data_IF_874558625583
#
_entry.id   IF_874558625583
#
_cell.length_a   1.000
_cell.length_b   1.000
_cell.length_c   1.000
_cell.angle_alpha   90.00
_cell.angle_beta   90.00
_cell.angle_gamma   90.00
#
_symmetry.space_group_name_H-M   'P 1'
#
loop_
_entity.id
_entity.type
_entity.pdbx_description
1 polymer ?
#
# COMPACT_ATOMS: atom_id res chain seq x y z
N UNK A 1 -21.62 3.25 3.05
CA UNK A 1 -22.55 4.66 3.43
C UNK A 1 -23.67 3.79 4.17
N UNK A 2 -24.39 2.78 3.44
CA UNK A 2 -26.31 2.19 3.59
C UNK A 2 -25.96 1.30 4.68
N UNK A 3 -24.47 0.72 4.85
CA UNK A 3 -24.44 0.30 6.05
C UNK A 3 -24.16 0.98 7.40
N UNK A 4 -23.37 1.83 7.31
CA UNK A 4 -23.18 3.06 8.28
C UNK A 4 -24.31 3.18 8.63
N UNK A 5 -25.03 3.90 7.61
CA UNK A 5 -26.64 4.43 8.05
C UNK A 5 -27.46 3.63 8.83
N UNK A 6 -27.46 2.03 8.59
CA UNK A 6 -28.00 0.82 9.31
C UNK A 6 -27.59 1.19 10.69
N UNK A 7 -26.13 1.17 10.86
CA UNK A 7 -25.62 0.76 11.94
C UNK A 7 -25.54 2.08 13.00
N UNK A 8 -25.85 3.15 12.82
CA UNK A 8 -25.87 4.24 13.40
C UNK A 8 -27.74 4.45 13.91
N UNK A 9 -28.32 3.69 13.30
CA UNK A 9 -30.06 3.47 13.47
C UNK A 9 -30.85 4.12 12.65
N UNK A 10 -30.23 4.72 11.51
CA UNK A 10 -30.89 5.86 10.76
C UNK A 10 -32.38 5.13 10.22
N UNK A 11 -33.28 5.51 10.52
CA UNK A 11 -34.61 5.23 10.38
C UNK A 11 -35.51 5.98 9.00
N UNK A 12 -35.07 7.07 8.43
CA UNK A 12 -35.23 7.35 7.19
C UNK A 12 -35.18 6.95 6.22
N UNK A 13 -35.86 7.52 5.00
CA UNK A 13 -35.37 6.63 3.67
C UNK A 13 -34.09 7.11 2.86
N UNK A 14 -33.37 6.31 2.39
CA UNK A 14 -32.00 5.75 2.53
C UNK A 14 -31.51 6.18 0.73
N UNK A 15 -32.13 7.57 0.09
CA UNK A 15 -32.00 7.86 -0.95
C UNK A 15 -30.76 8.86 -1.02
N UNK A 16 -30.61 8.84 -2.23
CA UNK A 16 -28.74 9.18 -2.81
C UNK A 16 -28.78 10.88 -1.90
N UNK A 17 -29.38 11.89 -1.75
CA UNK A 17 -29.15 13.23 -0.81
C UNK A 17 -28.65 12.81 0.37
N UNK A 18 -29.55 11.99 0.81
CA UNK A 18 -29.08 11.60 2.52
C UNK A 18 -28.17 11.07 2.33
N UNK A 19 -27.47 9.66 0.98
CA UNK A 19 -25.88 9.34 1.23
C UNK A 19 -25.26 10.51 1.00
N UNK A 20 -24.76 11.58 0.26
CA UNK A 20 -24.06 12.59 -0.40
C UNK A 20 -24.19 13.47 0.90
N UNK A 21 -25.19 13.96 2.32
CA UNK A 21 -25.14 14.57 3.33
C UNK A 21 -24.13 14.22 3.98
N UNK A 22 -24.63 12.73 4.71
CA UNK A 22 -23.75 11.56 5.45
C UNK A 22 -22.36 11.46 4.97
N UNK A 23 -21.74 11.25 3.50
CA UNK A 23 -20.24 11.05 3.00
C UNK A 23 -19.25 11.81 4.07
N UNK A 24 -19.64 13.36 3.76
CA UNK A 24 -18.24 14.22 4.37
C UNK A 24 -18.59 14.24 6.05
N UNK A 25 -19.33 13.56 6.57
CA UNK A 25 -19.08 13.40 8.18
C UNK A 25 -18.43 12.46 8.37
N UNK A 26 -18.98 11.31 7.47
CA UNK A 26 -18.40 9.47 7.81
C UNK A 26 -16.94 9.35 7.67
N UNK A 27 -16.31 10.59 6.67
CA UNK A 27 -15.12 11.23 6.14
C UNK A 27 -13.85 11.37 7.36
N UNK A 28 -14.88 12.48 7.45
CA UNK A 28 -14.05 13.23 8.77
C UNK A 28 -13.90 12.09 10.36
N UNK A 29 -15.56 11.25 10.43
CA UNK A 29 -15.02 10.29 11.61
C UNK A 29 -14.00 8.96 11.10
N UNK A 30 -13.84 8.86 9.95
CA UNK A 30 -12.71 7.75 9.90
C UNK A 30 -11.38 8.87 9.30
N UNK A 31 -11.23 9.91 9.20
CA UNK A 31 -9.97 10.34 9.59
C UNK A 31 -9.45 10.76 10.85
N UNK A 32 -10.52 10.99 11.88
CA UNK A 32 -10.29 10.88 12.94
C UNK A 32 -10.06 10.20 13.93
N UNK A 33 -10.81 8.58 13.64
CA UNK A 33 -9.85 7.13 14.03
C UNK A 33 -8.54 7.22 13.06
N UNK A 34 -8.31 7.36 12.40
CA UNK A 34 -6.57 6.98 12.03
C UNK A 34 -5.91 8.25 12.53
N UNK A 35 -6.01 9.24 13.27
CA UNK A 35 -5.36 10.33 13.71
C UNK A 35 -5.12 9.45 15.67
N UNK A 36 -6.45 9.09 15.47
CA UNK A 36 -6.80 8.42 17.15
C UNK A 36 -5.40 7.20 16.73
N UNK A 37 -5.54 6.23 15.89
CA UNK A 37 -4.87 5.15 15.87
C UNK A 37 -3.51 5.32 15.84
N UNK A 38 -3.13 6.58 14.76
CA UNK A 38 -1.86 6.81 14.89
C UNK A 38 -1.36 7.80 16.23
N UNK A 39 -2.37 8.35 16.91
CA UNK A 39 -1.52 9.05 18.47
C UNK A 39 -1.41 7.71 19.38
N UNK A 40 -2.53 6.81 19.23
CA UNK A 40 -2.17 5.78 20.28
C UNK A 40 -1.01 4.79 19.91
N UNK A 41 -0.53 4.48 18.78
CA UNK A 41 0.77 3.87 18.25
C UNK A 41 1.79 4.72 18.80
N UNK A 42 1.73 6.31 18.52
CA UNK A 42 2.87 6.71 19.42
C UNK A 42 2.88 7.04 20.69
N UNK A 43 1.54 7.01 21.45
CA UNK A 43 1.59 6.77 22.84
C UNK A 43 2.12 5.56 23.69
N UNK A 44 1.60 4.79 22.92
CA UNK A 44 1.81 3.38 23.19
C UNK A 44 3.12 2.85 23.13
N UNK A 45 4.03 3.86 21.56
CA UNK A 45 5.91 3.62 21.98
C UNK A 45 6.49 4.40 22.89
N UNK A 46 5.44 5.46 23.57
CA UNK A 46 5.86 6.63 24.69
C UNK A 46 5.76 6.19 25.83
N UNK A 47 5.01 5.40 26.15
CA UNK A 47 4.89 4.61 27.53
C UNK A 47 6.31 3.69 27.94
N UNK A 48 7.31 3.21 26.92
CA UNK A 48 8.21 2.96 27.11
C UNK A 48 9.55 3.76 27.80
N UNK A 49 9.05 4.82 27.57
CA UNK A 49 9.97 6.01 27.68
C UNK A 49 9.35 7.54 28.48
N UNK A 50 8.95 7.00 30.02
CA UNK A 50 9.14 8.56 30.80
C UNK A 50 10.82 9.22 30.56
N UNK A 51 10.53 10.16 29.85
CA UNK A 51 10.81 11.83 30.76
C UNK A 51 11.20 12.85 29.36
N UNK A 52 10.08 13.84 29.50
CA UNK A 52 10.69 14.95 29.11
C UNK A 52 10.51 16.11 27.74
N UNK A 53 9.71 16.79 27.54
CA UNK A 53 10.18 17.89 26.75
C UNK A 53 8.53 18.33 26.08
N UNK A 54 7.61 19.23 26.07
CA UNK A 54 7.22 20.56 25.87
C UNK A 54 8.25 21.52 25.16
N UNK A 55 8.02 22.73 24.47
CA UNK A 55 6.86 22.93 23.38
C UNK A 55 7.15 22.89 22.21
N UNK A 56 5.94 23.39 21.56
CA UNK A 56 6.36 24.60 20.09
C UNK A 56 4.44 24.68 19.09
N UNK A 57 4.07 25.21 19.24
CA UNK A 57 3.11 25.76 18.55
C UNK A 57 3.24 26.07 17.29
N UNK A 58 2.71 24.74 16.29
CA UNK A 58 2.16 26.41 14.72
C UNK A 58 0.97 26.14 14.11
N UNK A 59 0.29 27.27 15.28
CA UNK A 59 -1.33 27.14 14.05
C UNK A 59 -0.85 27.29 12.81
N UNK A 60 -1.10 26.58 11.61
CA UNK A 60 -1.11 27.00 10.37
C UNK A 60 -2.96 27.07 10.09
N UNK A 61 -3.17 27.63 9.72
CA UNK A 61 -4.83 28.52 9.03
C UNK A 61 -4.38 27.93 7.83
N UNK A 62 -4.70 27.00 7.52
CA UNK A 62 -4.82 26.84 5.98
C UNK A 62 -6.23 26.78 5.35
N UNK A 63 -6.90 27.71 4.69
CA UNK A 63 -7.74 27.89 3.61
C UNK A 63 -7.87 26.12 3.26
N UNK A 64 -9.25 25.64 3.92
CA UNK A 64 -9.23 24.49 3.37
C UNK A 64 -10.46 24.85 2.11
N UNK A 65 -9.94 24.93 1.37
CA UNK A 65 -10.76 25.11 -0.34
C UNK A 65 -10.29 24.63 -1.57
N UNK A 66 -8.83 24.18 -1.16
CA UNK A 66 -8.15 23.11 -3.12
C UNK A 66 -6.89 22.89 -2.98
N UNK A 67 -6.49 22.02 -1.99
CA UNK A 67 -5.70 21.04 -1.72
C UNK A 67 -6.04 19.88 -1.88
N UNK A 68 -6.95 18.90 -2.50
CA UNK A 68 -7.39 17.36 -1.97
C UNK A 68 -7.57 16.68 -3.48
N UNK A 69 -7.14 17.62 -4.81
CA UNK A 69 -7.23 16.79 -5.76
C UNK A 69 -5.68 16.58 -6.60
N UNK A 70 -5.09 17.56 -5.81
CA UNK A 70 -3.38 17.44 -6.57
C UNK A 70 -2.67 16.52 -6.19
N UNK A 71 -2.84 15.84 -4.83
CA UNK A 71 -1.42 14.83 -4.45
C UNK A 71 -2.42 13.65 -4.85
N UNK A 72 -3.05 13.08 -5.38
CA UNK A 72 -3.78 11.56 -5.66
C UNK A 72 -2.64 11.11 -7.22
N UNK A 73 -2.19 11.70 -8.02
CA UNK A 73 -1.38 11.17 -8.66
C UNK A 73 -0.07 11.01 -8.85
N UNK A 74 0.55 11.49 -7.73
CA UNK A 74 1.98 11.30 -8.15
C UNK A 74 2.23 9.46 -7.30
N UNK A 75 3.58 9.15 -8.38
CA UNK A 75 3.25 7.63 -8.46
C UNK A 75 4.85 7.40 -7.07
N UNK A 76 4.05 7.43 -5.55
CA UNK A 76 4.83 7.17 -4.55
C UNK A 76 5.40 5.89 -4.10
N UNK A 77 6.94 5.58 -4.44
CA UNK A 77 7.32 4.36 -3.95
C UNK A 77 7.00 3.82 -2.36
N UNK A 78 6.07 3.03 -2.07
CA UNK A 78 6.31 2.78 -0.56
C UNK A 78 7.01 1.71 -0.09
N UNK A 79 7.55 1.32 1.26
CA UNK A 79 8.09 0.90 1.87
C UNK A 79 8.19 -0.49 1.82
N UNK A 80 6.73 -0.91 1.46
CA UNK A 80 6.16 -2.32 1.64
C UNK A 80 7.28 -2.63 -0.28
N UNK A 81 7.07 -1.95 -1.11
CA UNK A 81 7.22 -2.35 -2.81
C UNK A 81 8.17 -2.20 -2.94
N UNK A 82 9.29 -1.50 -2.34
CA UNK A 82 10.80 -1.92 -2.00
C UNK A 82 11.31 -2.77 -1.37
N UNK A 83 10.52 -3.29 -0.22
CA UNK A 83 10.89 -4.63 0.28
C UNK A 83 10.72 -5.33 -0.87
N UNK A 84 9.54 -5.60 -1.35
CA UNK A 84 8.94 -7.16 -2.15
C UNK A 84 10.34 -7.34 -3.54
N UNK A 85 10.63 -5.65 -3.94
CA UNK A 85 11.97 -5.43 -4.46
C UNK A 85 13.08 -6.13 -4.09
N UNK A 86 13.19 -5.72 -2.75
CA UNK A 86 14.71 -6.82 -2.07
C UNK A 86 14.63 -7.98 -2.14
N UNK A 87 13.64 -8.59 -1.92
CA UNK A 87 12.97 -9.95 -0.99
C UNK A 87 13.05 -10.44 -2.83
N UNK A 88 12.59 -9.91 -4.23
CA UNK A 88 12.72 -10.81 -5.36
C UNK A 88 14.35 -10.78 -5.91
N UNK A 89 15.18 -9.55 -5.47
CA UNK A 89 16.12 -9.31 -5.68
C UNK A 89 17.54 -10.70 -5.58
N UNK A 90 16.74 -10.73 -3.48
CA UNK A 90 17.59 -11.80 -3.00
C UNK A 90 17.35 -13.38 -3.30
N UNK A 91 16.16 -13.55 -3.67
CA UNK A 91 15.67 -14.62 -4.73
C UNK A 91 16.32 -15.28 -5.62
N UNK A 92 16.54 -13.85 -6.30
CA UNK A 92 16.98 -13.79 -7.71
C UNK A 92 18.52 -14.24 -8.06
N UNK A 93 19.52 -14.05 -6.77
CA UNK A 93 20.96 -13.56 -6.51
C UNK A 93 21.65 -14.90 -7.38
N UNK A 94 21.25 -16.01 -7.18
CA UNK A 94 21.87 -17.14 -7.74
C UNK A 94 21.40 -17.97 -8.88
N UNK A 95 21.18 -16.96 -9.64
CA UNK A 95 19.99 -17.30 -10.73
C UNK A 95 20.46 -15.98 -11.37
N UNK A 96 20.74 -15.05 -12.13
CA UNK A 96 20.66 -13.99 -12.41
C UNK A 96 21.73 -12.77 -11.60
N UNK A 97 22.65 -12.01 -12.31
CA UNK A 97 22.91 -10.78 -11.67
C UNK A 97 22.34 -9.79 -11.13
N UNK A 98 22.57 -9.15 -9.82
CA UNK A 98 21.79 -8.59 -8.82
C UNK A 98 21.26 -6.82 -9.80
N UNK A 99 22.63 -6.46 -10.38
CA UNK A 99 22.74 -5.41 -11.81
C UNK A 99 21.34 -5.80 -12.38
N UNK A 100 20.78 -6.82 -13.07
CA UNK A 100 19.74 -6.89 -14.07
C UNK A 100 18.35 -6.54 -14.02
N UNK A 101 18.13 -7.24 -12.06
CA UNK A 101 17.19 -6.84 -11.81
C UNK A 101 16.36 -5.85 -11.68
N UNK A 102 15.78 -4.98 -12.22
CA UNK A 102 14.97 -3.66 -12.17
C UNK A 102 13.66 -3.45 -11.57
N UNK A 103 13.29 -2.38 -10.93
CA UNK A 103 11.70 -2.15 -10.78
C UNK A 103 10.80 -1.03 -11.86
N UNK A 104 9.82 -1.04 -11.65
CA UNK A 104 8.76 -0.10 -12.05
C UNK A 104 8.15 0.37 -11.00
N UNK A 105 7.97 1.48 -10.55
CA UNK A 105 6.39 1.82 -9.94
C UNK A 105 5.31 2.10 -11.14
N UNK A 106 4.13 2.20 -10.79
CA UNK A 106 2.99 2.09 -11.65
C UNK A 106 1.86 2.09 -10.58
N UNK A 107 1.36 3.36 -11.37
CA UNK A 107 -0.67 3.81 -10.60
C UNK A 107 -0.93 2.55 -10.26
N UNK A 108 -1.12 1.43 -10.59
CA UNK A 108 -1.79 0.37 -10.41
C UNK A 108 -1.35 -0.77 -9.68
N UNK A 109 0.40 -0.88 -9.98
CA UNK A 109 1.13 -2.21 -9.52
C UNK A 109 2.92 -1.79 -9.74
N UNK A 110 3.32 -2.93 -8.79
CA UNK A 110 4.85 -2.63 -8.62
C UNK A 110 5.40 -3.54 -9.39
N UNK A 111 6.08 -3.45 -10.34
CA UNK A 111 6.87 -3.94 -11.38
C UNK A 111 8.26 -4.41 -10.95
N UNK A 112 8.49 -5.83 -11.19
CA UNK A 112 9.94 -6.26 -10.95
C UNK A 112 10.86 -6.71 -12.56
N UNK A 113 11.38 -6.26 -12.95
CA UNK A 113 11.87 -6.54 -14.12
C UNK A 113 13.48 -6.96 -14.56
N UNK A 114 13.38 -7.23 -15.65
CA UNK A 114 15.18 -8.32 -15.75
C UNK A 114 15.31 -6.80 -17.13
N UNK A 115 16.63 -6.39 -17.34
CA UNK A 115 17.22 -6.05 -18.04
C UNK A 115 16.40 -4.69 -18.51
N UNK A 116 15.80 -4.07 -17.41
CA UNK A 116 14.92 -3.11 -17.41
C UNK A 116 13.86 -2.74 -18.87
N UNK A 117 13.54 -4.12 -19.05
CA UNK A 117 12.47 -4.78 -20.21
C UNK A 117 10.96 -4.77 -19.79
N UNK A 118 10.35 -4.26 -20.50
CA UNK A 118 8.79 -4.37 -20.11
C UNK A 118 8.17 -5.62 -20.30
N UNK A 119 8.61 -5.98 -20.97
CA UNK A 119 8.49 -7.51 -21.87
C UNK A 119 9.08 -8.93 -21.34
N UNK A 120 10.08 -8.23 -20.50
CA UNK A 120 10.69 -9.43 -18.94
C UNK A 120 10.59 -9.08 -18.06
N UNK A 121 9.07 -9.33 -17.25
CA UNK A 121 9.38 -9.17 -16.16
C UNK A 121 8.79 -10.07 -15.41
N UNK A 122 9.00 -10.30 -14.25
CA UNK A 122 9.19 -11.50 -13.50
C UNK A 122 8.03 -11.67 -12.45
N UNK A 123 7.45 -10.62 -11.63
CA UNK A 123 6.62 -10.48 -10.56
C UNK A 123 5.72 -8.89 -10.87
N UNK A 124 5.08 -8.61 -10.92
CA UNK A 124 3.73 -7.41 -10.68
C UNK A 124 3.26 -7.63 -9.29
N UNK A 125 3.67 -6.92 -8.03
CA UNK A 125 3.03 -6.68 -6.50
C UNK A 125 2.28 -5.63 -7.05
N UNK A 126 0.73 -5.96 -5.94
CA UNK A 126 -0.42 -5.40 -5.73
C UNK A 126 -0.73 -5.05 -4.74
N UNK A 127 -0.69 -3.73 -3.96
CA UNK A 127 -0.99 -3.45 -2.44
C UNK A 127 -2.33 -3.21 -2.61
N UNK A 128 -3.51 -3.86 -1.60
CA UNK A 128 -4.44 -2.98 -1.74
C UNK A 128 -4.69 -3.08 0.11
N UNK A 129 -5.55 -2.18 0.68
CA UNK A 129 -5.62 -2.17 1.99
C UNK A 129 -6.35 -3.71 2.70
N UNK A 130 -6.88 -4.69 2.19
CA UNK A 130 -7.21 -5.56 2.77
C UNK A 130 -6.56 -6.46 2.45
N UNK A 131 -5.93 -7.26 1.30
CA UNK A 131 -5.64 -7.81 0.51
C UNK A 131 -3.96 -7.29 -0.49
N UNK A 132 -2.77 -8.44 -0.28
CA UNK A 132 -0.90 -8.18 -0.66
C UNK A 132 -1.49 -9.20 -1.84
N UNK A 133 -1.32 -9.28 -3.12
CA UNK A 133 -0.86 -10.37 -4.26
C UNK A 133 0.01 -9.68 -5.13
N UNK A 134 0.93 -11.10 -5.68
CA UNK A 134 1.78 -10.88 -6.18
C UNK A 134 1.28 -11.72 -7.92
N UNK A 135 1.77 -11.51 -9.15
CA UNK A 135 0.92 -12.00 -10.22
C UNK A 135 2.73 -11.98 -11.07
N UNK A 136 2.88 -13.85 -11.40
CA UNK A 136 4.03 -13.93 -11.59
C UNK A 136 4.20 -14.07 -13.70
N UNK A 137 5.40 -14.03 -13.79
CA UNK A 137 5.02 -13.89 -15.57
C UNK A 137 5.29 -15.97 -15.88
N UNK A 138 4.81 -16.94 -15.58
CA UNK A 138 4.95 -17.88 -15.64
C UNK A 138 4.46 -18.24 -16.89
N UNK A 139 3.30 -17.87 -17.74
CA UNK A 139 2.58 -17.95 -18.39
C UNK A 139 1.00 -17.92 -18.19
N UNK A 140 1.07 -18.51 -17.18
CA UNK A 140 -0.40 -18.93 -16.24
C UNK A 140 -0.64 -17.61 -15.60
N UNK A 141 -0.06 -16.84 -15.35
CA UNK A 141 -0.17 -15.67 -14.64
C UNK A 141 -0.46 -16.17 -13.16
N UNK A 142 0.20 -17.14 -12.58
CA UNK A 142 -0.22 -17.42 -11.10
C UNK A 142 -0.04 -16.59 -10.16
N UNK A 143 -1.38 -16.08 -9.48
CA UNK A 143 -1.53 -15.15 -8.12
C UNK A 143 -1.06 -16.07 -7.14
N UNK A 144 -0.29 -15.20 -6.62
CA UNK A 144 -0.25 -15.51 -4.60
C UNK A 144 0.04 -14.10 -3.90
N UNK A 145 -1.03 -14.83 -3.14
CA UNK A 145 -1.15 -13.81 -1.95
C UNK A 145 -0.42 -13.74 -0.87
N UNK A 146 -0.34 -12.59 -0.58
CA UNK A 146 0.89 -12.58 0.58
C UNK A 146 0.04 -11.45 1.96
N UNK A 147 0.76 -11.56 3.21
CA UNK A 147 0.31 -10.65 4.03
C UNK A 147 1.47 -9.57 4.67
N UNK A 148 2.45 -10.04 4.25
CA UNK A 148 4.45 -9.72 4.48
C UNK A 148 4.91 -10.34 3.44
N UNK A 149 5.27 -9.07 2.45
CA UNK A 149 6.80 -9.08 1.70
C UNK A 149 7.43 -10.55 1.85
N UNK A 150 7.88 -10.76 2.85
CA UNK A 150 9.17 -11.55 3.83
C UNK A 150 8.53 -13.11 3.07
N UNK A 151 7.06 -13.39 2.87
CA UNK A 151 6.18 -14.54 2.50
C UNK A 151 6.51 -14.93 1.06
N UNK A 152 6.73 -13.87 0.02
CA UNK A 152 7.36 -14.58 -1.14
C UNK A 152 9.18 -15.05 -1.05
N UNK A 153 9.08 -15.67 -0.11
CA UNK A 153 10.21 -16.21 -0.08
C UNK A 153 10.05 -17.48 -0.03
N UNK A 154 8.49 -17.75 0.79
CA UNK A 154 8.13 -19.08 -0.04
C UNK A 154 7.89 -20.15 -0.93
N UNK A 155 7.85 -18.88 -2.09
CA UNK A 155 7.75 -19.04 -3.00
C UNK A 155 8.32 -18.89 -4.14
N UNK A 156 9.72 -18.72 -3.45
CA UNK A 156 11.39 -18.84 -4.29
C UNK A 156 11.28 -19.54 -5.44
N UNK A 157 10.78 -20.82 -5.76
CA UNK A 157 10.82 -21.49 -6.28
C UNK A 157 10.36 -21.15 -7.78
N UNK A 158 9.05 -20.26 -7.42
CA UNK A 158 8.26 -20.17 -8.69
C UNK A 158 8.65 -18.57 -9.26
N UNK A 159 9.36 -18.13 -8.18
CA UNK A 159 9.81 -16.73 -9.16
C UNK A 159 11.05 -17.03 -10.15
N UNK A 160 12.04 -18.08 -8.90
CA UNK A 160 13.25 -18.57 -9.61
C UNK A 160 12.75 -18.96 -11.22
N UNK A 161 12.14 -20.04 -11.56
CA UNK A 161 11.49 -20.65 -12.76
C UNK A 161 10.68 -19.30 -13.51
N UNK A 162 10.10 -18.56 -13.20
CA UNK A 162 10.00 -17.23 -14.16
C UNK A 162 11.34 -16.34 -14.73
N UNK A 163 12.14 -16.01 -14.05
CA UNK A 163 13.67 -15.40 -14.05
C UNK A 163 14.39 -16.52 -15.05
N UNK A 164 14.21 -18.29 -14.79
CA UNK A 164 15.29 -18.89 -15.64
C UNK A 164 14.81 -18.59 -17.06
N UNK A 165 13.37 -17.73 -17.62
CA UNK A 165 13.42 -17.99 -19.09
C UNK A 165 14.50 -16.70 -19.69
N UNK A 166 15.19 -15.78 -18.95
CA UNK A 166 15.68 -14.64 -18.94
C UNK A 166 16.76 -15.20 -18.86
N UNK A 167 17.65 -15.87 -18.51
CA UNK A 167 18.83 -15.93 -18.15
C UNK A 167 19.69 -16.48 -19.80
#
# INVERSE_FOLDING_TARGET
>A
MRIVLNEIGYEGQKNARVLDEFRPMVGRGIQALINERVNERLSHALDSTKTAEEPTSVVVNIDDNNVDEAIKNEIVTTSEELEVYTIAKAVLRNTLKTSRVFYRDNKAYFNVLIDNNIRKWVLRAFFNSVHSWVILNDGNNTKIEFDNPVDLLNFSDKIIAVAQQYV
#
